data_IF_671832433347
#
_entry.id   IF_671832433347
#
_cell.length_a   1.000
_cell.length_b   1.000
_cell.length_c   1.000
_cell.angle_alpha   90.00
_cell.angle_beta   90.00
_cell.angle_gamma   90.00
#
_symmetry.space_group_name_H-M   'P 1'
#
loop_
_entity.id
_entity.type
_entity.pdbx_description
1 polymer ?
#
# COMPACT_ATOMS: atom_id res chain seq x y z
N UNK A 1 0.52 -24.72 -17.28
CA UNK A 1 -0.95 -24.87 -16.97
C UNK A 1 -1.58 -25.62 -17.90
N UNK A 2 -1.96 -26.78 -18.31
CA UNK A 2 -3.29 -27.29 -19.55
C UNK A 2 -4.33 -27.06 -19.25
N UNK A 3 -5.28 -26.61 -20.71
CA UNK A 3 -6.41 -25.92 -20.46
C UNK A 3 -6.99 -27.31 -19.63
N UNK A 4 -6.70 -28.39 -19.22
CA UNK A 4 -7.51 -28.78 -18.20
C UNK A 4 -7.59 -28.71 -16.83
N UNK A 5 -6.58 -28.87 -16.56
CA UNK A 5 -6.33 -27.87 -15.02
C UNK A 5 -7.11 -26.42 -15.21
N UNK A 6 -6.76 -25.22 -16.34
CA UNK A 6 -7.23 -24.52 -16.34
C UNK A 6 -8.85 -24.51 -16.08
N UNK A 7 -9.69 -25.02 -16.53
CA UNK A 7 -11.18 -25.14 -16.54
C UNK A 7 -11.20 -25.80 -15.51
N UNK A 8 -10.93 -27.03 -14.40
CA UNK A 8 -11.33 -26.78 -13.20
C UNK A 8 -11.04 -25.40 -11.92
N UNK A 9 -10.05 -24.90 -12.49
CA UNK A 9 -9.43 -23.81 -11.79
C UNK A 9 -10.16 -22.07 -12.06
N UNK A 10 -11.08 -22.18 -13.35
CA UNK A 10 -11.70 -21.40 -13.87
C UNK A 10 -12.76 -20.66 -12.89
N UNK A 11 -13.77 -21.51 -12.11
CA UNK A 11 -14.46 -20.81 -11.14
C UNK A 11 -14.02 -20.23 -9.58
N UNK A 12 -13.24 -21.11 -9.15
CA UNK A 12 -12.33 -20.38 -8.05
C UNK A 12 -11.88 -19.02 -8.47
N UNK A 13 -11.13 -19.28 -9.81
CA UNK A 13 -10.49 -17.94 -9.95
C UNK A 13 -11.74 -16.77 -10.27
N UNK A 14 -13.19 -17.28 -10.81
CA UNK A 14 -13.91 -15.92 -10.81
C UNK A 14 -14.65 -15.64 -9.52
N UNK A 15 -14.54 -16.54 -8.35
CA UNK A 15 -15.14 -16.66 -6.72
C UNK A 15 -13.69 -15.85 -6.09
N UNK A 16 -12.61 -15.53 -7.06
CA UNK A 16 -11.57 -14.69 -6.16
C UNK A 16 -11.08 -15.78 -4.69
N UNK A 17 -11.00 -17.06 -4.81
CA UNK A 17 -10.75 -18.17 -4.16
C UNK A 17 -9.66 -18.64 -4.20
N UNK A 18 -8.55 -18.61 -4.91
CA UNK A 18 -7.80 -19.06 -5.56
C UNK A 18 -6.39 -18.40 -4.46
N UNK A 19 -5.52 -19.27 -4.50
CA UNK A 19 -4.17 -18.67 -3.78
C UNK A 19 -3.08 -17.87 -4.55
N UNK A 20 -2.19 -17.42 -4.36
CA UNK A 20 -1.56 -16.32 -5.33
C UNK A 20 -0.80 -16.82 -6.46
N UNK A 21 -0.23 -17.89 -6.60
CA UNK A 21 0.18 -19.11 -7.50
C UNK A 21 -0.24 -19.22 -8.26
N UNK A 22 -1.61 -20.13 -7.64
CA UNK A 22 -3.02 -20.42 -8.91
C UNK A 22 -3.86 -19.65 -9.88
N UNK A 23 -3.52 -18.49 -8.90
CA UNK A 23 -4.20 -17.20 -9.49
C UNK A 23 -3.51 -16.83 -10.81
N UNK A 24 -2.13 -16.18 -10.43
CA UNK A 24 -1.36 -16.13 -11.39
C UNK A 24 -0.97 -17.10 -12.63
N UNK A 25 -1.33 -18.26 -12.40
CA UNK A 25 -1.09 -19.07 -13.52
C UNK A 25 -2.21 -19.62 -13.82
N UNK A 26 -3.52 -19.12 -13.82
CA UNK A 26 -4.53 -19.11 -14.19
C UNK A 26 -4.40 -17.80 -15.91
N UNK A 27 -4.07 -16.56 -14.89
CA UNK A 27 -3.88 -15.15 -15.60
C UNK A 27 -3.05 -15.20 -17.32
N UNK A 28 -1.35 -15.97 -16.51
CA UNK A 28 -0.57 -16.64 -17.21
C UNK A 28 -1.54 -17.48 -18.76
N UNK A 29 -2.23 -18.29 -18.25
CA UNK A 29 -2.77 -19.27 -19.36
C UNK A 29 -4.11 -18.80 -19.91
N UNK A 30 -5.06 -18.07 -19.50
CA UNK A 30 -5.99 -17.05 -20.17
C UNK A 30 -4.60 -15.83 -21.26
N UNK A 31 -3.55 -15.47 -20.99
CA UNK A 31 -3.27 -14.52 -22.28
C UNK A 31 -3.01 -15.20 -23.28
N UNK A 32 -2.76 -16.69 -23.21
CA UNK A 32 -2.26 -17.85 -24.02
C UNK A 32 -3.31 -18.01 -24.53
N UNK A 33 -4.11 -18.67 -24.33
CA UNK A 33 -5.32 -19.53 -24.20
C UNK A 33 -6.59 -18.91 -24.71
N UNK A 34 -6.88 -19.04 -26.17
CA UNK A 34 -8.36 -18.42 -26.48
C UNK A 34 -9.47 -19.05 -26.41
N UNK A 35 -9.32 -20.26 -25.90
CA UNK A 35 -10.20 -21.50 -25.52
C UNK A 35 -11.00 -20.88 -24.00
N UNK A 36 -9.87 -21.33 -23.16
CA UNK A 36 -10.14 -20.48 -21.88
C UNK A 36 -10.56 -19.01 -21.21
N UNK A 37 -9.79 -18.30 -22.55
CA UNK A 37 -10.39 -16.71 -22.42
C UNK A 37 -12.01 -17.12 -22.67
N UNK A 38 -12.82 -17.79 -23.96
CA UNK A 38 -13.90 -17.59 -24.42
C UNK A 38 -14.31 -18.21 -23.11
N UNK A 39 -14.69 -19.37 -22.56
CA UNK A 39 -14.81 -19.85 -21.34
C UNK A 39 -15.44 -19.58 -20.37
N UNK A 40 -13.70 -18.25 -20.19
CA UNK A 40 -13.94 -17.53 -18.84
C UNK A 40 -15.25 -16.26 -18.86
N UNK A 41 -14.95 -15.83 -20.09
CA UNK A 41 -16.02 -14.62 -20.06
C UNK A 41 -17.22 -15.01 -20.56
N UNK A 42 -17.60 -16.59 -21.11
CA UNK A 42 -19.10 -16.93 -21.04
C UNK A 42 -19.47 -16.98 -19.19
N UNK A 43 -18.50 -18.04 -18.45
CA UNK A 43 -18.85 -17.98 -16.74
C UNK A 43 -19.23 -16.35 -16.19
N UNK A 44 -18.42 -15.43 -16.46
CA UNK A 44 -18.36 -13.64 -16.11
C UNK A 44 -19.84 -12.87 -16.75
N UNK A 45 -19.85 -13.56 -18.00
CA UNK A 45 -21.38 -13.32 -18.72
C UNK A 45 -22.40 -14.31 -17.90
N UNK A 46 -22.56 -15.14 -17.71
CA UNK A 46 -23.37 -15.75 -16.86
C UNK A 46 -23.72 -15.43 -15.19
N UNK A 47 -22.75 -15.17 -14.88
CA UNK A 47 -23.08 -14.37 -13.53
C UNK A 47 -23.17 -13.02 -13.24
N UNK A 48 -22.71 -12.17 -14.24
CA UNK A 48 -23.35 -10.35 -14.36
C UNK A 48 -24.98 -11.11 -14.79
N UNK A 49 -25.12 -11.86 -15.98
CA UNK A 49 -26.68 -12.40 -16.01
C UNK A 49 -27.65 -12.69 -14.68
N UNK A 50 -27.12 -13.78 -13.42
CA UNK A 50 -27.70 -13.76 -12.76
C UNK A 50 -27.88 -12.82 -11.97
N UNK A 51 -26.67 -12.11 -11.59
CA UNK A 51 -26.49 -10.83 -10.69
C UNK A 51 -27.59 -9.73 -10.96
N UNK A 52 -28.14 -9.48 -12.50
CA UNK A 52 -29.13 -9.07 -12.30
C UNK A 52 -30.27 -9.15 -12.41
N UNK A 53 -30.64 -10.54 -12.78
CA UNK A 53 -32.27 -11.50 -12.92
C UNK A 53 -32.52 -11.81 -11.10
N UNK A 54 -31.67 -11.63 -10.36
CA UNK A 54 -31.32 -11.98 -8.54
C UNK A 54 -31.73 -10.69 -7.72
N UNK A 55 -32.26 -10.60 -7.25
CA UNK A 55 -32.57 -9.56 -6.16
C UNK A 55 -31.72 -9.60 -4.97
N UNK A 56 -30.56 -9.24 -4.84
CA UNK A 56 -29.81 -9.03 -3.29
C UNK A 56 -30.90 -9.37 -2.40
N UNK A 57 -31.05 -10.36 -1.84
CA UNK A 57 -31.75 -10.47 -0.21
C UNK A 57 -31.02 -9.66 0.59
N UNK A 58 -31.99 -8.74 0.83
CA UNK A 58 -31.07 -7.64 2.13
C UNK A 58 -31.11 -8.59 3.37
N UNK A 59 -30.28 -8.25 3.63
CA UNK A 59 -30.17 -8.99 5.07
C UNK A 59 -31.07 -8.35 6.60
N UNK A 60 -31.65 -9.23 6.44
CA UNK A 60 -32.52 -8.61 7.94
C UNK A 60 -32.66 -8.26 9.02
N UNK A 61 -33.10 -6.74 9.27
CA UNK A 61 -32.68 -5.81 10.24
C UNK A 61 -32.29 -6.30 11.68
N UNK A 62 -32.95 -7.40 12.03
CA UNK A 62 -32.23 -7.61 13.18
C UNK A 62 -31.04 -8.59 13.56
N UNK A 63 -30.52 -9.52 12.24
CA UNK A 63 -29.17 -9.62 11.97
C UNK A 63 -28.34 -8.63 11.53
N UNK A 64 -28.71 -8.10 10.83
CA UNK A 64 -27.73 -6.66 10.13
C UNK A 64 -27.21 -6.02 11.46
N UNK A 65 -28.02 -5.55 12.57
CA UNK A 65 -28.29 -5.41 13.93
C UNK A 65 -27.22 -5.57 14.74
N UNK A 66 -26.97 -7.20 14.32
CA UNK A 66 -26.36 -8.06 15.51
C UNK A 66 -24.80 -8.34 14.87
N UNK A 67 -24.63 -8.21 13.58
CA UNK A 67 -23.24 -8.27 13.03
C UNK A 67 -22.51 -6.77 13.27
N UNK A 68 -23.15 -5.56 13.03
CA UNK A 68 -22.88 -4.21 13.65
C UNK A 68 -22.12 -4.25 14.84
N UNK A 69 -22.66 -4.97 15.70
CA UNK A 69 -22.73 -4.85 16.90
C UNK A 69 -21.35 -5.69 17.34
N UNK A 70 -21.19 -6.90 16.97
CA UNK A 70 -20.05 -7.90 16.88
C UNK A 70 -19.08 -7.65 16.89
N UNK A 71 -19.29 -6.81 15.37
CA UNK A 71 -17.87 -6.07 14.97
C UNK A 71 -17.45 -4.89 15.12
N UNK A 72 -18.61 -3.62 15.93
CA UNK A 72 -18.29 -2.73 16.97
C UNK A 72 -17.41 -3.21 18.52
N UNK A 73 -17.51 -4.32 18.58
CA UNK A 73 -16.89 -4.75 19.87
C UNK A 73 -15.67 -5.58 19.75
N UNK A 74 -15.27 -5.76 18.55
CA UNK A 74 -14.00 -6.58 18.16
C UNK A 74 -12.90 -5.29 17.86
N UNK A 75 -13.57 -3.93 17.32
CA UNK A 75 -12.83 -2.72 17.36
C UNK A 75 -12.44 -2.29 18.57
N UNK A 76 -11.24 -2.24 18.87
CA UNK A 76 -10.19 -1.74 20.41
C UNK A 76 -11.09 -0.78 20.46
N UNK A 77 -11.35 -0.34 22.20
CA UNK A 77 -11.75 1.21 22.41
C UNK A 77 -10.91 2.19 22.09
N UNK A 78 -11.22 3.13 20.97
CA UNK A 78 -10.53 4.32 21.11
C UNK A 78 -10.51 5.21 22.52
N UNK A 79 -9.65 4.97 22.97
CA UNK A 79 -9.53 5.97 24.46
C UNK A 79 -10.43 7.34 24.04
N UNK A 80 -11.83 7.29 25.02
CA UNK A 80 -12.65 8.57 24.36
C UNK A 80 -12.12 9.46 25.60
N UNK A 81 -11.27 10.38 25.01
CA UNK A 81 -10.56 11.49 25.83
C UNK A 81 -11.39 13.20 25.56
N UNK A 82 -13.21 12.43 25.53
CA UNK A 82 -14.18 13.45 24.98
C UNK A 82 -14.55 13.89 26.03
N UNK A 83 -14.59 12.85 27.28
CA UNK A 83 -15.29 12.92 28.66
C UNK A 83 -15.39 14.10 29.79
N UNK A 84 -14.02 14.84 29.62
CA UNK A 84 -13.32 15.83 30.45
C UNK A 84 -13.83 17.13 30.20
N UNK A 85 -14.70 17.35 29.17
CA UNK A 85 -14.73 19.16 28.34
C UNK A 85 -15.99 19.35 28.89
N UNK A 86 -17.31 18.89 29.64
CA UNK A 86 -18.13 19.52 30.40
C UNK A 86 -18.32 20.19 31.26
N UNK A 87 -17.25 20.78 31.82
CA UNK A 87 -16.99 21.70 33.25
C UNK A 87 -16.74 23.32 32.65
N UNK A 88 -17.28 23.46 31.69
CA UNK A 88 -16.84 25.01 30.93
C UNK A 88 -17.72 25.56 30.89
N UNK A 89 -18.89 25.71 31.79
CA UNK A 89 -20.46 25.91 31.01
C UNK A 89 -21.01 27.88 31.02
N UNK A 90 -20.51 28.42 31.15
CA UNK A 90 -20.44 29.81 30.84
C UNK A 90 -20.21 30.53 29.90
N UNK A 91 -19.85 30.23 29.04
CA UNK A 91 -18.68 30.72 27.87
C UNK A 91 -19.46 30.84 26.28
N UNK A 92 -20.39 29.95 26.47
CA UNK A 92 -20.65 29.03 24.84
C UNK A 92 -21.89 30.14 24.10
N UNK A 93 -22.50 30.94 24.94
CA UNK A 93 -23.65 32.16 24.41
C UNK A 93 -22.41 33.12 23.82
N UNK A 94 -21.62 33.79 23.87
CA UNK A 94 -20.84 34.96 23.28
C UNK A 94 -20.23 34.08 21.63
N UNK A 95 -19.63 32.85 21.37
CA UNK A 95 -18.79 32.20 20.76
C UNK A 95 -20.02 32.16 19.28
N UNK A 96 -21.50 31.86 19.66
CA UNK A 96 -22.68 31.86 18.49
C UNK A 96 -22.63 32.98 18.19
N UNK A 97 -22.31 34.03 18.47
CA UNK A 97 -22.50 35.37 17.59
C UNK A 97 -21.26 35.87 16.38
N UNK A 98 -20.44 35.52 17.28
CA UNK A 98 -19.01 35.67 16.35
C UNK A 98 -19.04 34.04 15.26
N UNK A 99 -19.10 33.07 15.49
CA UNK A 99 -19.23 32.00 15.07
C UNK A 99 -20.29 32.31 13.89
N UNK A 100 -21.38 32.96 13.43
CA UNK A 100 -22.26 33.09 12.32
C UNK A 100 -21.17 34.29 11.38
N UNK A 101 -20.54 34.52 11.66
CA UNK A 101 -19.87 35.75 10.65
C UNK A 101 -18.24 34.77 10.02
N UNK A 102 -17.87 33.93 10.27
CA UNK A 102 -17.13 32.86 10.53
C UNK A 102 -17.61 31.74 9.31
N UNK A 103 -18.72 31.57 9.16
CA UNK A 103 -19.19 30.85 7.85
C UNK A 103 -19.03 31.74 6.45
N UNK A 104 -19.28 32.42 6.49
CA UNK A 104 -19.14 33.32 5.02
C UNK A 104 -18.02 32.95 4.65
N UNK A 105 -16.72 32.49 5.25
CA UNK A 105 -15.19 32.58 4.06
C UNK A 105 -15.41 31.49 3.23
N UNK A 106 -14.87 32.14 1.85
CA UNK A 106 -14.98 30.62 1.33
C UNK A 106 -14.01 29.81 1.81
N UNK A 107 -14.31 28.56 1.61
CA UNK A 107 -13.20 27.34 2.10
C UNK A 107 -11.71 27.88 1.40
N UNK A 108 -11.09 28.40 1.94
CA UNK A 108 -9.24 28.04 2.07
C UNK A 108 -9.23 26.80 2.08
N UNK A 109 -9.08 26.45 0.97
CA UNK A 109 -8.03 25.25 0.69
C UNK A 109 -7.07 25.44 1.46
N UNK A 110 -6.56 24.75 2.67
CA UNK A 110 -4.80 24.90 3.43
C UNK A 110 -4.03 24.69 2.32
N UNK A 111 -3.62 25.55 1.50
CA UNK A 111 -2.21 26.02 0.98
C UNK A 111 -1.13 26.06 2.19
N UNK A 112 -1.04 24.37 2.89
CA UNK A 112 0.26 24.17 3.35
C UNK A 112 1.36 25.20 3.08
N UNK A 113 1.63 25.62 3.11
CA UNK A 113 2.64 26.96 3.05
C UNK A 113 4.03 26.17 3.95
N UNK A 114 5.03 25.13 2.79
CA UNK A 114 5.78 24.99 3.44
C UNK A 114 6.45 23.27 4.03
N UNK A 115 4.76 22.77 3.78
CA UNK A 115 5.38 21.11 4.46
C UNK A 115 5.79 20.43 3.05
N UNK A 116 7.26 19.66 3.37
CA UNK A 116 7.93 19.21 2.72
C UNK A 116 7.11 17.80 2.51
N UNK A 117 6.69 17.11 0.75
CA UNK A 117 5.87 15.96 1.12
C UNK A 117 7.17 14.71 1.82
N UNK A 118 6.14 14.04 2.55
CA UNK A 118 7.17 13.00 2.86
C UNK A 118 6.20 11.58 2.31
N UNK A 119 7.35 10.90 1.42
CA UNK A 119 6.80 9.90 0.70
C UNK A 119 7.86 9.14 1.09
N UNK A 120 6.73 7.74 1.09
CA UNK A 120 7.66 6.39 1.56
C UNK A 120 7.31 5.00 0.44
N UNK A 121 8.11 4.55 -0.19
CA UNK A 121 8.63 4.56 -1.92
C UNK A 121 8.70 2.78 -1.08
N UNK A 122 7.97 1.56 -1.86
CA UNK A 122 7.99 0.53 -1.13
C UNK A 122 8.40 -0.63 -2.15
N UNK A 123 9.49 -1.04 -2.40
CA UNK A 123 10.38 -2.29 -3.25
C UNK A 123 10.28 -3.54 -2.91
N UNK A 124 9.17 -4.36 -3.38
CA UNK A 124 8.87 -5.39 -2.85
C UNK A 124 9.84 -6.94 -3.45
N UNK A 125 10.19 -6.55 -4.87
CA UNK A 125 10.55 -7.51 -5.91
C UNK A 125 11.89 -6.35 -6.67
N UNK A 126 12.63 -7.50 -6.93
CA UNK A 126 13.94 -7.15 -8.14
C UNK A 126 13.61 -6.62 -9.15
N UNK A 127 12.13 -7.00 -9.59
CA UNK A 127 11.62 -6.82 -11.23
C UNK A 127 11.60 -5.45 -11.41
N UNK A 128 12.41 -5.04 -12.57
CA UNK A 128 12.18 -3.65 -13.02
C UNK A 128 12.61 -2.53 -12.06
N UNK A 129 13.69 -3.01 -11.59
CA UNK A 129 14.30 -1.94 -10.57
C UNK A 129 14.38 -0.87 -11.34
N UNK A 130 15.67 -0.48 -12.20
CA UNK A 130 15.72 0.46 -13.28
C UNK A 130 15.12 1.15 -13.39
N UNK A 131 13.38 0.86 -13.72
CA UNK A 131 12.42 1.62 -14.06
C UNK A 131 11.78 2.02 -12.67
N UNK A 132 12.25 1.84 -11.28
CA UNK A 132 11.41 2.19 -9.72
C UNK A 132 12.29 3.47 -9.76
N UNK A 133 13.69 2.94 -9.54
CA UNK A 133 14.58 4.38 -9.22
C UNK A 133 14.31 5.27 -10.25
N UNK A 134 14.45 5.35 -11.54
CA UNK A 134 13.85 5.97 -12.26
C UNK A 134 12.92 6.81 -11.77
N UNK A 135 11.65 5.94 -11.64
CA UNK A 135 10.20 6.92 -11.17
C UNK A 135 10.60 7.69 -9.57
N UNK A 136 11.52 6.92 -8.55
CA UNK A 136 11.96 7.88 -7.53
C UNK A 136 12.46 8.69 -8.00
N UNK A 137 13.93 8.59 -8.98
CA UNK A 137 14.24 10.19 -9.40
C UNK A 137 13.24 10.97 -10.06
N UNK A 138 12.86 10.48 -10.96
CA UNK A 138 11.71 11.87 -11.75
C UNK A 138 10.91 12.37 -10.28
N UNK A 139 10.21 11.78 -9.79
CA UNK A 139 9.65 12.20 -8.10
C UNK A 139 10.26 12.96 -7.35
N UNK A 140 11.67 13.06 -7.19
CA UNK A 140 12.96 13.95 -6.73
C UNK A 140 12.90 15.25 -7.20
N UNK A 141 12.77 15.14 -8.76
CA UNK A 141 13.22 16.29 -9.65
C UNK A 141 11.90 16.97 -9.84
N UNK A 142 10.77 16.75 -9.35
CA UNK A 142 9.35 17.07 -9.94
C UNK A 142 9.10 18.16 -8.25
N UNK A 143 9.56 17.74 -7.23
CA UNK A 143 9.26 17.80 -6.02
C UNK A 143 10.39 18.16 -4.99
N UNK A 144 11.00 19.22 -5.48
CA UNK A 144 12.27 19.85 -4.60
C UNK A 144 11.98 20.26 -3.03
N UNK A 145 12.94 19.55 -2.73
CA UNK A 145 13.10 18.98 -1.10
C UNK A 145 11.91 17.85 -0.47
N UNK A 146 11.35 17.07 -1.29
CA UNK A 146 11.21 15.80 -0.67
C UNK A 146 11.39 15.06 0.10
N UNK A 147 11.03 15.00 0.87
CA UNK A 147 11.60 13.38 2.02
C UNK A 147 11.34 12.56 2.03
N UNK A 148 11.85 11.53 1.15
CA UNK A 148 12.08 10.04 0.53
C UNK A 148 12.64 9.03 1.54
N UNK A 149 11.88 7.81 1.67
CA UNK A 149 12.03 6.32 2.13
C UNK A 149 11.90 5.50 1.31
N UNK A 150 12.56 4.82 0.73
CA UNK A 150 12.63 3.77 -0.09
C UNK A 150 12.90 2.25 1.09
N UNK A 151 11.83 1.61 1.19
CA UNK A 151 11.44 0.34 2.27
C UNK A 151 11.92 -0.85 1.05
N UNK A 152 12.57 -1.92 1.46
CA UNK A 152 12.83 -2.87 0.67
C UNK A 152 12.98 -3.78 1.22
N UNK A 153 11.99 -5.03 0.85
CA UNK A 153 11.47 -6.62 1.21
C UNK A 153 11.28 -7.58 0.38
N UNK A 154 11.51 -8.55 1.15
CA UNK A 154 11.72 -9.60 -0.07
C UNK A 154 13.08 -10.22 -0.80
N UNK A 155 12.26 -9.95 -2.73
CA UNK A 155 13.24 -9.75 -3.96
C UNK A 155 14.03 -8.52 -3.68
N UNK A 156 12.94 -7.41 -3.42
CA UNK A 156 13.16 -6.06 -3.46
C UNK A 156 14.90 -5.69 -2.65
N UNK A 157 14.89 -6.41 -1.89
CA UNK A 157 16.46 -6.27 -1.24
C UNK A 157 17.64 -6.08 -1.59
N UNK A 158 17.64 -7.11 -2.81
CA UNK A 158 18.90 -7.20 -3.91
C UNK A 158 20.14 -6.60 -3.88
N UNK A 159 19.27 -5.22 -4.19
CA UNK A 159 20.16 -4.31 -4.61
C UNK A 159 20.52 -3.77 -3.51
N UNK A 160 20.36 -3.65 -2.47
CA UNK A 160 20.84 -3.08 -1.27
C UNK A 160 22.02 -3.94 -1.12
N UNK A 161 22.26 -5.23 -1.52
CA UNK A 161 23.25 -5.98 -0.84
C UNK A 161 24.87 -5.48 -2.04
N UNK A 162 25.95 -5.63 -1.09
CA UNK A 162 27.14 -5.34 -1.77
C UNK A 162 27.58 -6.51 -2.84
N UNK A 163 28.26 -5.30 -4.21
CA UNK A 163 28.13 -6.30 -5.34
C UNK A 163 27.24 -6.28 -6.69
N UNK A 164 25.80 -5.93 -5.65
CA UNK A 164 24.64 -6.11 -6.51
C UNK A 164 25.32 -4.57 -7.81
N UNK A 165 24.74 -5.12 -8.89
CA UNK A 165 25.10 -4.25 -10.31
C UNK A 165 23.89 -4.29 -11.16
N UNK A 166 23.63 -3.38 -11.67
CA UNK A 166 22.70 -3.03 -12.30
C UNK A 166 22.49 -3.58 -14.21
N UNK A 167 21.96 -3.78 -15.11
CA UNK A 167 22.03 -3.95 -16.04
C UNK A 167 23.22 -3.97 -17.14
N UNK A 168 23.26 -2.58 -16.42
CA UNK A 168 24.94 -1.78 -17.27
C UNK A 168 25.96 -2.20 -16.62
N UNK A 169 25.92 -3.00 -15.76
CA UNK A 169 27.12 -3.39 -14.95
C UNK A 169 27.12 -2.08 -13.56
N UNK A 170 26.26 -1.39 -13.89
CA UNK A 170 27.56 -0.29 -12.85
C UNK A 170 26.69 -0.62 -11.38
N UNK A 171 27.59 -0.61 -10.31
CA UNK A 171 27.49 -0.81 -8.83
C UNK A 171 25.89 -0.28 -8.24
N UNK A 172 24.73 -0.54 -7.66
CA UNK A 172 23.90 -0.33 -7.12
C UNK A 172 24.27 0.47 -5.87
N UNK A 173 25.78 0.36 -5.20
CA UNK A 173 25.98 1.19 -4.43
C UNK A 173 26.51 2.42 -4.52
N UNK A 174 26.42 2.79 -5.71
CA UNK A 174 26.93 4.08 -6.18
C UNK A 174 26.05 5.23 -6.63
N UNK A 175 24.79 4.34 -7.70
CA UNK A 175 22.87 4.61 -7.45
C UNK A 175 22.68 5.04 -6.12
N UNK A 176 22.50 4.40 -5.15
CA UNK A 176 22.13 4.48 -4.01
C UNK A 176 22.92 5.76 -3.02
N UNK A 177 24.30 5.52 -3.16
CA UNK A 177 24.87 6.68 -2.62
C UNK A 177 24.38 8.37 -3.13
N UNK A 178 24.40 8.20 -4.33
CA UNK A 178 23.53 9.45 -5.37
C UNK A 178 22.08 9.51 -4.94
N UNK A 179 21.16 8.82 -4.42
CA UNK A 179 20.26 8.98 -3.88
C UNK A 179 20.32 9.69 -2.78
N UNK A 180 21.20 8.84 -1.63
CA UNK A 180 21.45 9.71 -0.32
C UNK A 180 22.23 10.91 -0.29
N UNK A 181 22.40 11.14 -1.03
CA UNK A 181 22.77 12.93 -1.48
C UNK A 181 22.00 13.98 -1.81
N UNK A 182 20.92 13.03 -1.91
CA UNK A 182 19.81 13.93 -2.45
C UNK A 182 18.58 14.11 -0.80
N UNK A 183 19.01 12.98 0.13
CA UNK A 183 18.19 12.85 1.17
C UNK A 183 17.68 11.62 1.65
N UNK A 184 17.83 10.68 0.11
CA UNK A 184 16.52 9.44 0.79
C UNK A 184 17.40 8.82 1.68
N UNK A 185 16.42 7.99 2.05
CA UNK A 185 16.84 7.29 2.83
C UNK A 185 16.44 5.65 2.19
N UNK A 186 17.33 4.29 2.64
CA UNK A 186 17.19 3.24 2.01
C UNK A 186 16.95 2.61 3.67
N UNK A 187 16.40 1.54 3.50
CA UNK A 187 15.75 0.97 4.83
C UNK A 187 15.58 -0.83 4.10
N UNK A 188 15.99 -1.43 5.20
CA UNK A 188 16.02 -3.02 4.41
C UNK A 188 15.30 -4.21 5.62
N UNK A 189 14.40 -4.76 5.14
CA UNK A 189 14.00 -5.28 6.10
C UNK A 189 14.49 -6.85 6.98
N UNK A 190 14.65 -6.47 8.19
CA UNK A 190 15.92 -7.57 8.88
C UNK A 190 14.96 -9.18 8.58
N UNK A 191 13.66 -9.08 8.85
CA UNK A 191 13.28 -10.64 8.81
C UNK A 191 13.14 -11.26 7.44
N UNK A 192 13.34 -9.98 6.30
CA UNK A 192 13.68 -10.64 5.04
C UNK A 192 15.10 -11.21 4.82
N UNK A 193 16.23 -10.29 5.57
CA UNK A 193 17.35 -10.76 5.22
C UNK A 193 17.40 -12.49 5.80
N UNK A 194 16.89 -12.66 7.46
CA UNK A 194 16.69 -14.08 8.08
C UNK A 194 16.18 -14.77 7.12
N UNK A 195 15.42 -14.82 6.53
CA UNK A 195 14.34 -15.67 5.78
C UNK A 195 14.92 -16.06 4.49
N UNK A 196 15.76 -15.34 4.38
CA UNK A 196 16.74 -15.43 2.91
C UNK A 196 17.85 -15.96 3.26
N UNK A 197 18.02 -16.26 4.20
CA UNK A 197 19.56 -16.71 4.69
C UNK A 197 20.68 -15.56 4.50
N UNK A 198 19.95 -14.63 4.48
CA UNK A 198 21.37 -13.51 3.71
C UNK A 198 22.08 -12.40 4.97
N UNK A 199 23.45 -12.59 5.31
CA UNK A 199 23.74 -12.09 6.28
C UNK A 199 24.00 -10.47 6.07
N UNK A 200 23.46 -9.81 7.70
CA UNK A 200 23.35 -8.50 7.51
C UNK A 200 24.26 -7.72 7.11
N UNK A 201 25.71 -8.09 7.28
CA UNK A 201 26.99 -7.61 6.65
C UNK A 201 26.98 -7.88 5.57
N UNK A 202 26.61 -8.30 4.55
CA UNK A 202 26.04 -8.40 3.53
C UNK A 202 25.41 -6.93 2.92
N UNK A 203 24.92 -6.58 3.83
CA UNK A 203 23.98 -5.20 3.49
C UNK A 203 25.16 -4.18 2.84
N UNK A 204 25.06 -3.22 2.18
CA UNK A 204 25.53 -1.78 1.72
C UNK A 204 25.59 -0.77 2.70
N UNK A 205 26.80 0.31 3.72
CA UNK A 205 26.20 0.98 4.33
C UNK A 205 25.27 1.91 4.60
N UNK A 206 25.07 2.20 3.17
CA UNK A 206 24.14 3.74 3.15
C UNK A 206 22.09 3.00 3.42
N UNK A 207 22.43 2.22 3.44
CA UNK A 207 21.02 1.02 3.95
C UNK A 207 21.25 0.86 5.19
N UNK A 208 20.05 1.29 6.04
CA UNK A 208 19.45 0.97 7.32
C UNK A 208 18.84 -0.26 7.72
N UNK A 209 18.71 -0.75 8.58
CA UNK A 209 18.38 -1.77 8.93
C UNK A 209 17.13 -1.85 9.62
N UNK A 210 15.94 -2.48 9.71
CA UNK A 210 14.24 -2.11 10.14
C UNK A 210 14.19 -3.64 10.49
N UNK A 211 13.27 -3.67 11.76
CA UNK A 211 12.79 -4.99 12.06
C UNK A 211 11.92 -5.58 11.05
N UNK A 212 11.15 -4.72 10.80
CA UNK A 212 9.89 -5.34 9.24
C UNK A 212 9.68 -4.35 8.34
N UNK A 213 9.81 -4.33 7.10
CA UNK A 213 9.80 -3.64 6.30
C UNK A 213 8.43 -3.06 6.43
N UNK A 214 6.78 -3.74 6.32
CA UNK A 214 5.19 -3.19 6.50
C UNK A 214 5.46 -2.70 7.73
N UNK A 215 6.33 -3.22 8.55
CA UNK A 215 5.66 -2.53 9.69
C UNK A 215 6.24 -1.00 10.02
N UNK A 216 7.47 -1.00 9.06
CA UNK A 216 8.35 0.24 9.35
C UNK A 216 7.12 1.22 8.13
N UNK A 217 6.92 1.01 6.92
CA UNK A 217 6.00 1.59 6.01
C UNK A 217 5.04 2.31 7.09
N UNK A 218 4.38 1.33 8.17
CA UNK A 218 2.73 1.76 8.18
C UNK A 218 3.27 2.28 9.72
N UNK A 219 4.17 2.52 10.44
CA UNK A 219 4.66 3.71 11.23
C UNK A 219 4.56 4.76 10.65
N UNK A 220 5.94 4.55 9.38
CA UNK A 220 5.68 6.16 8.48
C UNK A 220 4.80 6.63 8.48
N UNK A 221 3.54 6.19 8.03
CA UNK A 221 2.12 6.47 7.61
C UNK A 221 1.61 7.03 8.58
N UNK A 222 1.53 6.11 9.69
CA UNK A 222 0.42 6.35 10.46
C UNK A 222 0.70 7.43 11.76
N UNK A 223 2.36 7.73 11.80
CA UNK A 223 3.06 8.26 12.86
C UNK A 223 3.73 10.14 12.31
N UNK A 224 4.27 10.09 11.18
CA UNK A 224 5.09 11.04 10.14
C UNK A 224 4.55 11.44 9.52
N UNK A 225 2.83 11.04 9.16
CA UNK A 225 2.40 10.99 8.00
C UNK A 225 2.82 10.93 6.53
N UNK A 226 4.34 10.19 5.97
CA UNK A 226 4.00 9.55 4.70
C UNK A 226 3.08 9.70 4.07
N UNK A 227 3.11 9.78 2.81
CA UNK A 227 2.42 8.80 1.96
C UNK A 227 2.89 8.04 0.80
N UNK A 228 2.23 6.86 1.22
CA UNK A 228 2.93 5.23 0.34
C UNK A 228 2.25 5.46 -0.71
N UNK A 229 3.82 5.12 -1.69
CA UNK A 229 3.85 4.72 -3.02
C UNK A 229 4.62 3.27 -3.29
N UNK A 230 4.03 2.13 -4.10
CA UNK A 230 4.42 1.40 -4.55
C UNK A 230 5.23 1.10 -5.73
N UNK A 231 6.22 0.72 -5.72
CA UNK A 231 7.36 0.58 -7.03
C UNK A 231 7.26 -0.95 -7.41
#
# INVERSE_FOLDING_TARGET
MNCEEAGRLLHPYADSELELQAALAIEQHLQDCARCRASFAGLTTLRAALARACEPERAPPPLRARIVRELAGRAAPAADRRRNWLAAAPGIAALVLVGGLLLAQPWRAHTAAGDRAHVVFHIATADNLSANLRTLKNHLDASPGLHAVVVAHNAGVEFLLRGARDETGRPYAEIVRDFRERGVEFRVCTNTLTRRQIDTAAVIPEAVLVPSGIAEISRLQAREGYVYLRL
#
